data_IF_357669466334
#
_entry.id   IF_357669466334
#
_cell.length_a   1.000
_cell.length_b   1.000
_cell.length_c   1.000
_cell.angle_alpha   90.00
_cell.angle_beta   90.00
_cell.angle_gamma   90.00
#
_symmetry.space_group_name_H-M   'P 1'
#
loop_
_entity.id
_entity.type
_entity.pdbx_description
1 polymer ?
#
# COMPACT_ATOMS: atom_id res chain seq x y z
N UNK A 1 20.15 2.02 7.20
CA UNK A 1 19.05 1.33 7.87
C UNK A 1 17.22 1.85 8.27
N UNK A 2 16.84 1.06 8.34
CA UNK A 2 15.06 1.48 8.37
C UNK A 2 14.83 2.36 9.41
N UNK A 3 14.01 3.05 9.26
CA UNK A 3 13.86 3.87 10.40
C UNK A 3 12.86 3.91 10.60
N UNK A 4 11.93 2.81 10.55
CA UNK A 4 10.84 2.51 10.89
C UNK A 4 9.70 1.00 10.02
N UNK A 5 8.84 0.60 10.35
CA UNK A 5 8.12 -0.08 9.53
C UNK A 5 6.65 0.21 9.56
N UNK A 6 6.16 0.28 8.48
CA UNK A 6 4.44 0.14 7.90
C UNK A 6 4.50 -1.20 7.66
N UNK A 7 3.10 -1.91 8.61
CA UNK A 7 2.72 -3.55 8.53
C UNK A 7 1.64 -3.71 8.19
N UNK A 8 1.43 -4.19 7.04
CA UNK A 8 -0.07 -4.73 6.32
C UNK A 8 -0.20 -6.46 7.39
N UNK A 9 -1.54 -6.56 7.54
CA UNK A 9 -1.87 -7.99 7.91
C UNK A 9 -3.07 -8.50 7.28
N UNK A 10 -2.90 -9.53 7.28
CA UNK A 10 -4.39 -10.25 6.05
C UNK A 10 -4.63 -9.32 5.30
N UNK A 11 -3.57 -9.25 4.19
CA UNK A 11 -3.68 -8.37 2.50
C UNK A 11 -4.44 -9.82 2.35
N UNK A 12 -5.46 -9.57 1.69
CA UNK A 12 -6.78 -10.38 0.61
C UNK A 12 -7.27 -9.85 -0.49
N UNK A 13 -6.84 -8.61 -1.13
CA UNK A 13 -7.50 -8.46 -2.00
C UNK A 13 -7.44 -9.26 -3.48
N UNK A 14 -8.53 -9.26 -4.08
CA UNK A 14 -8.20 -9.96 -5.16
C UNK A 14 -7.75 -11.90 -4.98
N UNK A 15 -6.66 -11.72 -5.52
CA UNK A 15 -5.74 -13.10 -5.29
C UNK A 15 -4.53 -12.89 -4.53
N UNK A 16 -4.44 -12.28 -3.56
CA UNK A 16 -3.66 -11.95 -2.52
C UNK A 16 -4.47 -13.04 -1.41
N UNK A 17 -3.19 -14.37 -1.27
CA UNK A 17 -3.53 -15.15 -0.23
C UNK A 17 -3.45 -15.10 1.18
N UNK A 18 -3.81 -14.00 2.42
CA UNK A 18 -4.05 -14.04 3.41
C UNK A 18 -2.83 -13.45 4.38
N UNK A 19 -1.38 -12.87 3.21
CA UNK A 19 -0.48 -12.66 3.35
C UNK A 19 0.14 -11.17 4.32
N UNK A 20 0.90 -11.47 5.46
CA UNK A 20 1.16 -10.29 5.81
C UNK A 20 2.43 -9.56 5.57
N UNK A 21 2.72 -8.29 5.41
CA UNK A 21 3.53 -7.50 4.52
C UNK A 21 3.95 -6.28 5.49
N UNK A 22 5.60 -6.78 5.48
CA UNK A 22 6.20 -5.32 6.44
C UNK A 22 7.64 -4.43 5.77
N UNK A 23 6.41 -3.42 5.58
CA UNK A 23 7.33 -2.25 4.58
C UNK A 23 8.27 -1.41 5.63
N UNK A 24 10.13 -1.37 5.05
CA UNK A 24 10.71 -0.76 5.47
C UNK A 24 10.39 0.81 5.31
N UNK A 25 10.66 1.69 6.07
CA UNK A 25 10.51 3.23 6.30
C UNK A 25 11.54 3.94 6.07
N UNK A 26 11.99 5.14 5.51
CA UNK A 26 13.03 5.19 4.83
C UNK A 26 14.05 4.38 4.05
N UNK A 27 13.72 3.66 3.42
CA UNK A 27 14.39 2.71 1.86
C UNK A 27 13.53 2.85 1.23
N UNK A 28 14.63 2.66 -0.22
CA UNK A 28 14.04 2.46 -1.55
C UNK A 28 13.44 0.78 -1.37
N UNK A 29 11.69 0.60 -1.18
CA UNK A 29 11.64 -0.26 -1.41
C UNK A 29 11.00 -1.39 -3.11
N UNK A 30 11.00 -2.10 -3.52
CA UNK A 30 11.02 -2.59 -4.65
C UNK A 30 9.65 -3.62 -4.41
N UNK A 31 8.50 -3.81 -5.11
CA UNK A 31 7.64 -4.93 -5.17
C UNK A 31 7.32 -5.49 -6.69
N UNK A 32 8.07 -6.63 -6.75
CA UNK A 32 8.43 -7.37 -8.03
C UNK A 32 7.78 -8.08 -8.09
N UNK A 33 7.97 -9.34 -9.47
CA UNK A 33 7.04 -10.50 -9.40
C UNK A 33 6.22 -10.70 -11.38
N UNK A 34 5.78 -11.60 -11.57
CA UNK A 34 5.42 -12.08 -12.72
C UNK A 34 3.80 -10.66 -13.10
N UNK A 35 3.63 -11.08 -14.27
CA UNK A 35 2.11 -10.48 -14.45
C UNK A 35 1.14 -11.43 -13.68
N UNK A 36 -0.03 -10.76 -13.09
CA UNK A 36 -1.12 -11.41 -12.01
C UNK A 36 -0.51 -11.62 -10.68
N UNK A 37 0.91 -11.90 -10.32
CA UNK A 37 1.37 -11.81 -8.92
C UNK A 37 0.59 -11.37 -7.90
N UNK A 38 -0.31 -10.49 -8.21
CA UNK A 38 -1.02 -9.64 -6.91
C UNK A 38 -0.46 -8.11 -7.02
N UNK A 39 0.94 -7.91 -7.14
CA UNK A 39 1.32 -6.55 -7.08
C UNK A 39 0.79 -5.01 -6.56
N UNK A 40 -0.28 -5.08 -7.76
CA UNK A 40 -1.26 -4.14 -7.95
C UNK A 40 -2.12 -4.14 -6.78
N UNK A 41 -2.65 -5.40 -6.06
CA UNK A 41 -3.68 -5.51 -5.62
C UNK A 41 -2.53 -5.66 -3.95
N UNK A 42 -1.47 -5.14 -3.84
CA UNK A 42 -1.31 -4.82 -2.78
C UNK A 42 -0.73 -3.73 -2.65
N UNK A 43 -0.31 -2.85 -3.15
CA UNK A 43 0.68 -1.56 -3.65
C UNK A 43 -0.88 -0.58 -3.84
N UNK A 44 -1.55 -1.21 -4.99
CA UNK A 44 -2.61 0.28 -5.18
C UNK A 44 -3.94 0.03 -4.54
N UNK A 45 -4.23 -1.54 -4.68
CA UNK A 45 -5.47 -1.53 -3.84
C UNK A 45 -5.95 -1.33 -2.45
N UNK A 46 -4.63 -1.90 -1.73
CA UNK A 46 -4.52 -1.98 -0.19
C UNK A 46 -3.65 -0.43 0.16
N UNK A 47 -2.89 -0.85 -0.08
CA UNK A 47 -1.57 0.05 0.67
C UNK A 47 -2.01 1.30 0.43
N UNK A 48 -1.98 2.10 -1.06
CA UNK A 48 -2.11 3.87 -1.18
C UNK A 48 -3.71 3.84 -0.74
N UNK A 49 -4.72 2.93 -1.38
CA UNK A 49 -6.11 3.60 -1.02
C UNK A 49 -6.26 3.31 0.35
N UNK A 50 -5.36 2.90 1.12
CA UNK A 50 -5.85 2.85 2.70
C UNK A 50 -5.30 3.96 2.95
N UNK A 51 -3.90 4.52 3.11
CA UNK A 51 -3.58 5.55 3.13
C UNK A 51 -3.44 6.49 3.17
N UNK A 52 -3.63 6.92 1.76
CA UNK A 52 -4.63 8.08 0.73
C UNK A 52 -5.71 8.54 1.82
N UNK A 53 -7.00 7.18 2.37
CA UNK A 53 -7.86 7.45 2.90
C UNK A 53 -7.66 8.34 4.05
N UNK A 54 -6.88 7.81 5.15
CA UNK A 54 -6.21 8.26 6.43
C UNK A 54 -5.71 9.28 6.78
N UNK A 55 -4.16 9.18 5.78
CA UNK A 55 -3.57 10.11 6.08
C UNK A 55 -4.23 11.46 4.90
N UNK A 56 -4.31 11.74 3.53
CA UNK A 56 -4.81 12.59 2.77
C UNK A 56 -6.25 12.75 2.84
N UNK A 57 -7.38 12.29 3.24
CA UNK A 57 -8.93 11.52 3.66
C UNK A 57 -9.25 12.06 2.12
N UNK A 58 -8.78 11.14 1.68
CA UNK A 58 -8.79 10.59 -0.37
C UNK A 58 -10.58 10.34 -0.03
N UNK A 59 -11.50 9.92 -0.93
CA UNK A 59 -12.80 9.31 -0.54
C UNK A 59 -12.52 7.95 -1.50
N UNK A 60 -11.42 7.33 -1.13
CA UNK A 60 -11.36 6.09 -1.57
C UNK A 60 -11.76 4.95 -0.83
N UNK A 61 -11.80 3.64 -1.61
CA UNK A 61 -12.56 2.52 -1.03
C UNK A 61 -10.93 0.96 -0.38
N UNK A 62 -10.10 1.31 0.46
CA UNK A 62 -9.32 0.09 0.26
C UNK A 62 -9.88 -1.23 0.30
N UNK A 63 -8.90 -1.96 -0.67
CA UNK A 63 -9.14 -3.71 -0.39
C UNK A 63 -9.55 -3.85 0.76
N UNK A 64 -9.30 -5.33 0.38
CA UNK A 64 -9.73 -6.42 1.50
C UNK A 64 -8.45 -6.33 2.36
N UNK A 65 -8.01 -6.40 3.36
CA UNK A 65 -7.30 -6.56 4.39
C UNK A 65 -7.52 -6.98 6.07
N UNK A 66 -6.55 -7.10 6.80
CA UNK A 66 -6.91 -7.08 8.55
C UNK A 66 -7.01 -5.21 8.73
N UNK A 67 -5.69 -4.99 8.64
CA UNK A 67 -5.39 -4.25 9.79
C UNK A 67 -3.72 -3.41 9.40
N UNK A 68 -3.18 -2.03 9.16
CA UNK A 68 -2.38 -1.62 8.99
C UNK A 68 -2.04 -1.06 10.10
N UNK A 69 -0.54 -1.27 10.40
CA UNK A 69 0.15 -0.62 11.49
C UNK A 69 1.54 0.07 11.43
N UNK A 70 1.60 1.10 11.98
CA UNK A 70 2.82 2.23 11.89
C UNK A 70 2.22 3.07 11.07
N UNK A 71 0.76 3.71 10.39
CA UNK A 71 0.63 4.64 10.14
C UNK A 71 0.72 6.23 10.75
N UNK A 72 0.95 5.93 12.06
CA UNK A 72 1.26 6.89 13.01
C UNK A 72 2.77 7.86 12.65
N UNK A 73 3.39 6.71 11.86
CA UNK A 73 4.92 7.03 11.31
C UNK A 73 5.10 7.90 10.32
N UNK A 74 3.62 8.34 9.63
CA UNK A 74 3.42 8.95 7.73
C UNK A 74 2.52 10.24 7.92
N UNK A 75 3.23 11.22 7.31
CA UNK A 75 2.83 12.31 7.45
C UNK A 75 1.09 12.61 5.98
N UNK A 76 1.81 11.95 4.94
CA UNK A 76 1.32 12.16 3.79
C UNK A 76 1.75 10.68 3.05
N UNK A 77 0.99 10.58 2.02
CA UNK A 77 0.90 9.65 0.74
C UNK A 77 1.07 10.25 -0.44
N UNK A 78 1.77 10.12 -1.47
CA UNK A 78 1.60 10.70 -2.99
C UNK A 78 1.80 9.46 -3.47
N UNK A 79 0.80 9.02 -4.55
CA UNK A 79 0.79 7.93 -5.92
C UNK A 79 1.51 8.89 -6.85
N UNK A 80 2.30 8.39 -7.84
CA UNK A 80 2.63 8.59 -8.70
C UNK A 80 2.37 7.61 -10.41
N UNK A 81 1.93 7.52 -10.76
CA UNK A 81 1.35 6.63 -12.02
C UNK A 81 1.83 7.13 -13.44
N UNK A 82 1.54 6.34 -14.52
CA UNK A 82 1.55 7.00 -16.13
C UNK A 82 0.37 6.91 -16.69
N UNK A 83 -0.99 7.30 -15.63
CA UNK A 83 -1.90 8.41 -16.21
C UNK A 83 -1.55 9.32 -16.90
N UNK A 84 -2.59 9.99 -17.96
CA UNK A 84 -2.02 10.61 -18.46
C UNK A 84 -2.41 12.38 -18.02
N UNK A 85 -1.36 12.84 -18.21
CA UNK A 85 -1.48 14.60 -17.67
C UNK A 85 -2.41 15.24 -18.81
N UNK A 86 -3.38 15.49 -18.06
CA UNK A 86 -4.65 16.49 -18.41
C UNK A 86 -5.83 15.56 -18.61
N UNK A 87 -6.49 15.86 -17.97
CA UNK A 87 -8.31 15.46 -18.36
C UNK A 87 -9.36 16.67 -17.72
#
# INVERSE_FOLDING_TARGET
>A
QPKGFLTIRGAKEHNLKNIDVKVPLGCLCCVTGVSGSGKSSLVNEILYKHLAKVLNRAKTRPGAFGSMEGVEQLDKIICIDQSPIGR
#
